data_IF_276843122972
#
_entry.id   IF_276843122972
#
_cell.length_a   1.000
_cell.length_b   1.000
_cell.length_c   1.000
_cell.angle_alpha   90.00
_cell.angle_beta   90.00
_cell.angle_gamma   90.00
#
_symmetry.space_group_name_H-M   'P 1'
#
loop_
_entity.id
_entity.type
_entity.pdbx_description
1 polymer ?
#
# COMPACT_ATOMS: atom_id res chain seq x y z
N UNK A 1 20.31 -49.22 -20.63
CA UNK A 1 19.47 -49.66 -19.70
C UNK A 1 19.14 -47.74 -18.80
N UNK A 2 18.19 -47.49 -18.99
CA UNK A 2 17.42 -46.22 -19.75
C UNK A 2 17.00 -45.09 -17.92
N UNK A 3 18.32 -45.19 -17.45
CA UNK A 3 17.98 -44.22 -15.70
C UNK A 3 19.21 -43.62 -15.84
N UNK A 4 19.78 -42.93 -16.61
CA UNK A 4 20.69 -42.01 -16.55
C UNK A 4 20.35 -40.55 -16.60
N UNK A 5 18.56 -40.56 -17.57
CA UNK A 5 18.86 -39.28 -18.01
C UNK A 5 17.00 -38.51 -17.33
N UNK A 6 16.90 -38.97 -16.43
CA UNK A 6 15.75 -38.25 -15.86
C UNK A 6 15.86 -37.57 -13.97
N UNK A 7 17.00 -36.43 -14.33
CA UNK A 7 17.20 -36.17 -12.91
C UNK A 7 17.12 -34.39 -13.49
N UNK A 8 16.69 -34.10 -14.65
CA UNK A 8 16.80 -32.64 -15.23
C UNK A 8 15.20 -32.20 -15.03
N UNK A 9 14.68 -32.48 -13.55
CA UNK A 9 13.47 -31.14 -13.57
C UNK A 9 13.10 -32.03 -12.18
N UNK A 10 13.93 -30.50 -11.12
CA UNK A 10 13.50 -30.41 -10.39
C UNK A 10 14.72 -29.17 -9.36
N UNK A 11 15.12 -28.28 -10.19
CA UNK A 11 15.71 -27.43 -9.69
C UNK A 11 14.25 -26.72 -8.94
N UNK A 12 14.44 -26.39 -7.57
CA UNK A 12 13.77 -25.00 -6.90
C UNK A 12 14.60 -24.24 -7.18
N UNK A 13 13.70 -22.83 -7.31
CA UNK A 13 14.62 -21.34 -7.44
C UNK A 13 14.84 -21.12 -5.80
N UNK A 14 15.91 -20.76 -5.57
CA UNK A 14 16.82 -20.61 -3.98
C UNK A 14 15.64 -19.22 -3.39
N UNK A 15 14.97 -19.26 -2.88
CA UNK A 15 14.19 -18.10 -2.53
C UNK A 15 15.15 -16.85 -1.94
N UNK A 16 15.26 -15.94 -2.33
CA UNK A 16 16.07 -14.90 -1.82
C UNK A 16 15.30 -14.57 -0.75
N UNK A 17 15.89 -14.47 0.31
CA UNK A 17 15.40 -14.08 1.80
C UNK A 17 15.51 -12.71 1.22
N UNK A 18 14.42 -12.02 1.37
CA UNK A 18 14.14 -10.69 1.39
C UNK A 18 14.93 -10.51 2.79
N UNK A 19 15.83 -9.46 3.62
CA UNK A 19 16.07 -8.47 4.02
C UNK A 19 15.19 -8.52 4.92
N UNK A 20 14.11 -8.61 5.65
CA UNK A 20 13.41 -8.27 6.31
C UNK A 20 14.22 -7.72 8.03
N UNK A 21 15.24 -6.91 8.05
CA UNK A 21 15.71 -6.04 8.93
C UNK A 21 15.92 -4.60 8.67
N UNK A 22 15.01 -3.86 9.11
CA UNK A 22 15.06 -2.47 9.24
C UNK A 22 13.89 -1.84 9.82
N UNK A 23 13.00 -2.58 10.21
CA UNK A 23 11.73 -2.03 11.00
C UNK A 23 11.31 -2.35 12.72
N UNK A 24 12.35 -3.05 13.41
CA UNK A 24 12.94 -3.49 14.63
C UNK A 24 12.50 -2.68 15.45
N UNK A 25 12.16 -1.48 15.15
CA UNK A 25 11.64 -0.41 16.54
C UNK A 25 11.14 0.69 16.13
N UNK A 26 9.91 0.16 15.23
CA UNK A 26 9.09 0.74 15.16
C UNK A 26 7.65 -0.27 15.92
N UNK A 27 6.82 0.42 16.57
CA UNK A 27 5.65 0.10 17.65
C UNK A 27 4.72 -0.41 16.34
N UNK A 28 4.03 -1.17 16.43
CA UNK A 28 2.77 -1.53 15.43
C UNK A 28 2.10 -0.64 15.22
N UNK A 29 1.29 -0.51 14.21
CA UNK A 29 0.10 0.67 14.28
C UNK A 29 -0.75 0.11 15.29
N UNK A 30 -1.47 0.61 16.22
CA UNK A 30 -2.69 0.69 17.02
C UNK A 30 -3.67 0.04 16.07
N UNK A 31 -4.00 -1.57 16.44
CA UNK A 31 -4.84 -2.08 15.45
C UNK A 31 -6.43 -1.43 15.09
N UNK A 32 -6.74 -0.69 16.00
CA UNK A 32 -7.81 0.01 16.41
C UNK A 32 -7.85 1.25 15.41
N UNK A 33 -6.41 1.69 15.52
CA UNK A 33 -6.09 3.17 14.28
C UNK A 33 -6.59 2.20 12.78
N UNK A 34 -6.32 1.49 13.13
CA UNK A 34 -5.93 1.12 11.28
C UNK A 34 -7.44 0.79 11.27
N UNK A 35 -8.36 0.24 11.91
CA UNK A 35 -9.81 -0.05 11.76
C UNK A 35 -10.62 1.01 11.71
N UNK A 36 -10.55 2.35 12.35
CA UNK A 36 -11.12 3.68 12.39
C UNK A 36 -10.91 4.15 11.06
N UNK A 37 -9.66 3.76 10.54
CA UNK A 37 -9.54 4.60 9.19
C UNK A 37 -10.09 3.61 7.93
N UNK A 38 -9.96 2.47 8.17
CA UNK A 38 -10.08 1.73 7.16
C UNK A 38 -11.84 1.70 6.70
N UNK A 39 -12.32 1.73 8.13
CA UNK A 39 -14.02 2.15 8.16
C UNK A 39 -14.15 3.85 7.27
N UNK A 40 -13.84 4.40 8.31
CA UNK A 40 -13.83 6.03 7.20
C UNK A 40 -13.32 5.79 5.90
N UNK A 41 -12.73 5.36 5.26
CA UNK A 41 -12.29 4.26 3.91
C UNK A 41 -13.52 4.02 3.31
N UNK A 42 -14.08 2.68 4.09
CA UNK A 42 -14.97 2.19 3.35
C UNK A 42 -16.29 2.79 3.28
N UNK A 43 -16.59 3.87 4.74
CA UNK A 43 -18.14 4.62 4.55
C UNK A 43 -18.12 5.98 3.66
N UNK A 44 -16.95 6.28 2.90
CA UNK A 44 -16.41 7.32 1.98
C UNK A 44 -16.26 7.35 0.79
N UNK A 45 -17.09 5.75 0.09
CA UNK A 45 -16.22 5.60 -1.32
C UNK A 45 -17.06 6.90 -2.46
N UNK A 46 -18.45 7.52 -2.16
CA UNK A 46 -18.13 8.46 -3.21
C UNK A 46 -17.34 9.49 -3.50
N UNK A 47 -17.14 9.61 -4.75
CA UNK A 47 -16.08 11.17 -5.29
C UNK A 47 -16.69 12.07 -4.25
N UNK A 48 -18.07 12.55 -4.05
CA UNK A 48 -18.87 13.69 -3.42
C UNK A 48 -18.07 13.61 -1.79
N UNK A 49 -18.21 12.63 -1.08
CA UNK A 49 -17.58 12.46 0.33
C UNK A 49 -16.55 13.38 0.55
N UNK A 50 -16.88 14.15 1.77
CA UNK A 50 -15.48 14.95 2.24
C UNK A 50 -14.30 13.71 2.90
N UNK A 51 -13.92 12.49 2.36
CA UNK A 51 -12.96 11.97 2.70
C UNK A 51 -11.66 12.60 4.05
N UNK A 52 -11.70 13.66 3.08
CA UNK A 52 -10.24 14.32 4.07
C UNK A 52 -10.36 15.38 4.83
N UNK A 53 -11.29 16.02 4.97
CA UNK A 53 -12.03 16.29 6.16
C UNK A 53 -11.90 15.66 7.58
N UNK A 54 -12.52 14.09 7.03
CA UNK A 54 -12.74 13.37 8.04
C UNK A 54 -11.77 12.46 8.29
N UNK A 55 -10.79 12.61 7.74
CA UNK A 55 -8.86 12.12 7.98
C UNK A 55 -8.83 13.14 8.46
N UNK A 56 -9.01 14.46 9.01
CA UNK A 56 -7.94 15.06 9.41
C UNK A 56 -7.71 15.32 10.98
N UNK A 57 -8.57 14.97 11.59
CA UNK A 57 -8.37 14.28 12.81
C UNK A 57 -7.58 13.45 13.14
N UNK A 58 -6.89 12.48 12.38
CA UNK A 58 -5.61 11.10 11.96
C UNK A 58 -4.24 11.85 12.03
N UNK A 59 -4.52 12.90 11.47
CA UNK A 59 -3.42 13.47 10.59
C UNK A 59 -1.99 13.44 11.53
N UNK A 60 -1.67 13.95 12.98
CA UNK A 60 -0.56 13.94 14.04
C UNK A 60 -0.16 12.44 14.13
N UNK A 61 -1.12 11.28 14.38
CA UNK A 61 -0.68 9.80 14.54
C UNK A 61 -0.04 9.06 12.95
N UNK A 62 -0.44 9.45 11.42
CA UNK A 62 0.18 9.02 10.81
C UNK A 62 1.69 8.64 10.06
N UNK A 63 2.17 7.74 10.06
CA UNK A 63 3.17 7.22 9.78
C UNK A 63 2.98 6.29 8.59
N UNK A 64 4.29 6.35 7.94
CA UNK A 64 4.21 5.13 6.88
C UNK A 64 3.77 3.75 7.34
N UNK A 65 3.97 3.04 8.28
CA UNK A 65 3.41 2.23 9.03
C UNK A 65 2.29 1.55 8.70
N UNK A 66 1.39 2.89 9.73
CA UNK A 66 0.13 3.37 9.35
C UNK A 66 -0.30 3.42 8.38
N UNK A 67 0.12 3.52 7.40
CA UNK A 67 -0.39 3.85 5.89
C UNK A 67 -0.23 2.48 5.20
N UNK A 68 0.50 1.89 5.48
CA UNK A 68 0.53 0.43 4.82
C UNK A 68 -0.39 -0.10 4.99
N UNK A 69 -0.73 -0.51 6.55
CA UNK A 69 -1.49 -1.25 7.28
C UNK A 69 -3.15 -0.63 6.72
N UNK A 70 -3.39 0.18 6.67
CA UNK A 70 -4.86 0.81 6.26
C UNK A 70 -4.94 0.52 4.74
N UNK A 71 -3.65 0.61 3.58
CA UNK A 71 -3.80 0.21 2.54
C UNK A 71 -4.00 -1.56 2.25
N UNK A 72 -3.30 -1.92 2.89
CA UNK A 72 -3.38 -3.40 2.77
C UNK A 72 -4.76 -3.86 3.61
N UNK A 73 -5.29 -3.24 4.42
CA UNK A 73 -6.98 -4.09 4.62
C UNK A 73 -7.83 -3.28 4.39
N UNK A 74 -7.54 -2.23 3.16
CA UNK A 74 -7.98 -1.29 2.05
C UNK A 74 -7.78 -2.03 1.00
N UNK A 75 -7.71 -2.93 0.63
CA UNK A 75 -6.87 -3.78 -1.03
C UNK A 75 -8.41 -3.48 -1.69
N UNK A 76 -9.73 -3.70 -1.68
CA UNK A 76 -10.64 -3.74 -2.51
C UNK A 76 -11.44 -2.34 -2.95
N UNK A 77 -10.97 -1.27 -1.68
CA UNK A 77 -11.15 0.20 -1.98
C UNK A 77 -9.69 1.06 -2.51
N UNK A 78 -9.97 0.81 -4.01
CA UNK A 78 -8.95 1.72 -4.94
C UNK A 78 -9.36 2.57 -4.82
N UNK A 79 -10.56 3.40 -5.10
CA UNK A 79 -10.70 5.09 -5.15
C UNK A 79 -10.53 5.73 -4.19
N UNK A 80 -10.81 5.21 -3.25
CA UNK A 80 -10.76 5.80 -1.46
C UNK A 80 -9.24 5.60 -1.18
N UNK A 81 -8.76 4.44 -1.23
CA UNK A 81 -7.27 3.61 -0.93
C UNK A 81 -6.26 5.01 -1.55
N UNK A 82 -6.46 5.31 -2.77
CA UNK A 82 -5.71 6.21 -3.79
C UNK A 82 -6.26 7.99 -3.39
N UNK A 83 -7.45 8.26 -2.81
CA UNK A 83 -7.62 9.75 -2.18
C UNK A 83 -6.64 9.37 -0.52
N UNK A 84 -7.13 8.51 0.16
CA UNK A 84 -6.08 8.50 1.39
C UNK A 84 -4.71 8.76 1.18
N UNK A 85 -4.22 7.85 -0.16
CA UNK A 85 -2.55 7.96 -0.24
C UNK A 85 -2.32 9.34 -0.56
N UNK A 86 -3.25 10.49 -1.02
CA UNK A 86 -2.73 11.69 -1.81
C UNK A 86 -2.80 12.65 -0.29
N UNK A 87 -3.73 12.42 0.09
CA UNK A 87 -3.97 13.21 1.59
C UNK A 87 -2.95 12.80 2.34
N UNK A 88 -2.73 11.67 2.63
CA UNK A 88 -1.36 11.78 3.79
C UNK A 88 -0.21 11.95 3.23
N UNK A 89 -0.21 12.05 1.37
CA UNK A 89 1.09 13.13 0.98
C UNK A 89 1.48 14.29 1.49
N UNK A 90 0.02 14.95 1.85
CA UNK A 90 -0.16 16.61 2.09
C UNK A 90 0.42 17.15 3.64
N UNK A 91 0.08 15.63 4.94
CA UNK A 91 0.70 16.00 5.75
C UNK A 91 1.87 16.86 6.27
N UNK A 92 2.50 17.58 6.33
CA UNK A 92 3.47 18.26 6.66
C UNK A 92 4.58 17.45 7.57
N UNK A 93 6.03 16.85 6.97
CA UNK A 93 7.14 15.99 7.29
C UNK A 93 6.69 14.47 6.87
N UNK A 94 5.80 14.26 6.56
CA UNK A 94 5.22 12.61 6.19
C UNK A 94 5.71 12.44 5.18
N UNK A 95 6.43 11.14 4.69
CA UNK A 95 6.89 10.45 3.25
C UNK A 95 6.71 8.80 3.46
N UNK A 96 5.47 9.09 2.63
CA UNK A 96 5.11 7.32 2.12
C UNK A 96 6.50 6.52 2.01
N UNK A 97 6.58 4.90 2.61
CA UNK A 97 7.43 4.04 2.30
C UNK A 97 7.10 3.68 0.66
N UNK A 98 8.18 3.18 0.34
CA UNK A 98 7.98 2.43 -1.08
C UNK A 98 7.37 1.16 -1.05
N UNK A 99 6.91 0.73 0.16
CA UNK A 99 6.16 -0.47 0.21
C UNK A 99 5.04 0.08 0.30
N UNK A 100 4.22 1.37 0.44
CA UNK A 100 3.10 2.34 0.31
C UNK A 100 2.92 2.45 -0.72
N UNK A 101 3.58 2.41 -1.77
CA UNK A 101 3.49 2.55 -3.44
C UNK A 101 3.41 1.62 -3.93
N UNK A 102 3.83 0.46 -3.49
CA UNK A 102 4.11 -0.96 -4.43
C UNK A 102 2.61 -1.02 -3.90
N UNK A 103 2.22 -1.29 -2.40
CA UNK A 103 0.43 -1.68 -2.17
C UNK A 103 -0.40 -1.09 -2.96
N UNK A 104 -0.09 0.30 -3.16
CA UNK A 104 -0.95 1.39 -4.03
C UNK A 104 -1.01 0.88 -5.47
N UNK A 105 -0.25 0.42 -6.17
CA UNK A 105 0.15 -0.02 -7.61
C UNK A 105 -0.71 -1.41 -7.52
N UNK A 106 -0.94 -2.00 -6.83
CA UNK A 106 -1.49 -3.54 -6.33
C UNK A 106 -2.76 -3.14 -6.46
N UNK A 107 -3.40 -2.54 -5.42
CA UNK A 107 -4.67 -2.20 -5.14
C UNK A 107 -5.33 -1.36 -6.36
N UNK A 108 -5.09 -0.60 -7.37
CA UNK A 108 -5.41 -0.24 -8.55
C UNK A 108 -5.02 -0.49 -9.56
N UNK A 109 -4.13 -1.50 -9.40
CA UNK A 109 -4.89 -2.70 -10.70
C UNK A 109 -5.42 -3.83 -10.42
N UNK A 110 -5.73 -4.52 -9.52
CA UNK A 110 -6.56 -5.29 -9.24
C UNK A 110 -7.81 -5.07 -9.14
N UNK A 111 -8.09 -3.47 -8.81
CA UNK A 111 -9.33 -2.46 -8.92
C UNK A 111 -9.65 -2.51 -10.31
N UNK A 112 -9.01 -2.32 -11.32
CA UNK A 112 -9.03 -1.89 -12.78
C UNK A 112 -9.16 -0.38 -12.40
N UNK A 113 -8.70 0.06 -11.89
CA UNK A 113 -8.91 1.26 -12.12
C UNK A 113 -7.42 1.91 -12.62
N UNK A 114 -7.67 1.66 -13.59
CA UNK A 114 -6.22 1.71 -15.34
C UNK A 114 -6.13 3.39 -15.43
N UNK A 115 -6.57 4.52 -15.37
CA UNK A 115 -6.10 5.45 -15.51
C UNK A 115 -5.91 5.63 -13.96
N UNK A 116 -6.25 6.05 -13.15
CA UNK A 116 -5.64 6.42 -11.55
C UNK A 116 -4.30 5.49 -11.57
N UNK A 117 -4.15 4.33 -11.85
CA UNK A 117 -2.73 3.76 -12.03
C UNK A 117 -1.91 4.49 -12.62
N UNK A 118 -2.60 4.87 -14.15
CA UNK A 118 -1.25 5.22 -15.12
C UNK A 118 -1.24 6.67 -14.56
N UNK A 119 -1.83 8.06 -13.93
CA UNK A 119 -2.06 9.13 -13.90
C UNK A 119 -0.48 8.89 -12.35
N UNK A 120 -1.20 7.76 -11.58
CA UNK A 120 -0.22 8.06 -10.17
C UNK A 120 1.12 7.25 -10.74
N UNK A 121 1.33 6.22 -11.92
CA UNK A 121 2.94 6.02 -12.36
C UNK A 121 3.82 7.11 -13.10
N UNK A 122 2.49 7.80 -13.94
CA UNK A 122 3.62 9.22 -14.46
C UNK A 122 4.05 10.08 -12.85
N UNK A 123 3.74 10.29 -12.25
CA UNK A 123 3.95 11.28 -11.29
C UNK A 123 5.09 10.53 -10.41
N UNK A 124 4.72 9.12 -10.00
CA UNK A 124 5.77 8.61 -9.06
C UNK A 124 7.52 8.98 -9.92
N UNK A 125 7.67 8.27 -11.58
CA UNK A 125 8.36 8.57 -12.01
C UNK A 125 9.26 10.03 -12.54
N UNK A 126 8.53 11.01 -11.99
CA UNK A 126 9.32 12.40 -11.79
C UNK A 126 9.63 11.84 -10.48
N UNK A 127 9.70 11.52 -9.39
CA UNK A 127 10.32 11.21 -8.41
C UNK A 127 11.42 10.65 -7.92
N UNK A 128 11.56 9.62 -9.33
CA UNK A 128 12.56 8.43 -9.13
C UNK A 128 12.87 7.41 -8.43
N UNK A 129 11.13 6.34 -8.08
CA UNK A 129 11.07 5.68 -7.59
C UNK A 129 9.76 4.84 -8.73
#
# INVERSE_FOLDING_TARGET
TFSSLLRTLHQTPKAQTFRFFSTLLHDPPSPELVNEISRVLSDHRNPKDDLEHTLGVYSPRVSSNLVEQVLKRCKNLGFPAHRFFLWARRIPDFEHSLESYHILVEILGSSKQFALLWDFLIEAKEYNY
#
